data_IF_529558190828
#
_entry.id   IF_529558190828
#
_cell.length_a   1.000
_cell.length_b   1.000
_cell.length_c   1.000
_cell.angle_alpha   90.00
_cell.angle_beta   90.00
_cell.angle_gamma   90.00
#
_symmetry.space_group_name_H-M   'P 1'
#
loop_
_entity.id
_entity.type
_entity.pdbx_description
1 polymer ?
#
# COMPACT_ATOMS: atom_id res chain seq x y z
N UNK A 1 -11.87 -12.92 26.21
CA UNK A 1 -13.02 -13.35 25.37
C UNK A 1 -12.45 -14.73 25.27
N UNK A 2 -13.69 -15.41 25.07
CA UNK A 2 -13.74 -17.17 25.13
C UNK A 2 -13.88 -17.78 23.87
N UNK A 3 -13.41 -18.63 23.48
CA UNK A 3 -13.82 -19.76 22.65
C UNK A 3 -15.21 -19.98 21.86
N UNK A 4 -16.08 -19.80 22.99
CA UNK A 4 -17.23 -19.84 22.95
C UNK A 4 -18.05 -18.25 21.94
N UNK A 5 -17.60 -17.56 22.29
CA UNK A 5 -17.97 -15.93 22.16
C UNK A 5 -17.43 -15.82 20.93
N UNK A 6 -16.11 -16.06 20.24
CA UNK A 6 -15.39 -15.91 18.99
C UNK A 6 -16.33 -17.22 17.52
N UNK A 7 -16.68 -18.36 18.24
CA UNK A 7 -17.26 -18.93 17.12
C UNK A 7 -18.85 -18.64 17.22
N UNK A 8 -19.00 -17.64 18.17
CA UNK A 8 -20.86 -17.37 17.81
C UNK A 8 -20.47 -16.17 16.74
N UNK A 9 -19.90 -15.01 16.98
CA UNK A 9 -19.91 -14.08 16.14
C UNK A 9 -19.11 -15.09 14.73
N UNK A 10 -18.37 -15.95 14.85
CA UNK A 10 -17.93 -16.58 12.86
C UNK A 10 -17.36 -17.82 13.10
N UNK A 11 -18.80 -18.22 12.50
CA UNK A 11 -18.90 -19.52 12.19
C UNK A 11 -17.52 -20.65 11.51
N UNK A 12 -16.55 -19.69 11.13
CA UNK A 12 -15.26 -20.75 10.90
C UNK A 12 -14.21 -19.59 10.99
N UNK A 13 -12.98 -20.22 11.35
CA UNK A 13 -11.72 -19.54 11.02
C UNK A 13 -11.65 -18.49 9.59
N UNK A 14 -12.41 -19.23 8.51
CA UNK A 14 -12.23 -19.18 6.69
C UNK A 14 -13.10 -17.70 7.36
N UNK A 15 -14.42 -17.56 7.73
CA UNK A 15 -15.03 -16.62 7.99
C UNK A 15 -14.52 -15.32 8.56
N UNK A 16 -13.88 -15.62 9.77
CA UNK A 16 -13.04 -14.64 10.44
C UNK A 16 -12.09 -14.13 9.72
N UNK A 17 -11.44 -15.05 8.85
CA UNK A 17 -10.43 -14.00 7.55
C UNK A 17 -10.59 -13.52 6.63
N UNK A 18 -12.06 -13.85 6.13
CA UNK A 18 -12.90 -13.11 4.90
C UNK A 18 -13.13 -11.57 6.01
N UNK A 19 -13.95 -11.66 7.00
CA UNK A 19 -14.19 -10.49 7.80
C UNK A 19 -12.84 -9.54 8.21
N UNK A 20 -11.83 -10.19 8.28
CA UNK A 20 -10.45 -9.14 8.71
C UNK A 20 -9.97 -8.57 7.43
N UNK A 21 -10.23 -9.50 6.04
CA UNK A 21 -9.93 -8.80 4.75
C UNK A 21 -10.83 -7.88 4.34
N UNK A 22 -12.20 -8.25 4.35
CA UNK A 22 -13.01 -6.81 4.12
C UNK A 22 -12.85 -6.05 4.65
N UNK A 23 -12.95 -5.63 6.21
CA UNK A 23 -12.43 -4.57 6.45
C UNK A 23 -11.20 -4.03 6.80
N UNK A 24 -10.01 -4.68 6.36
CA UNK A 24 -8.67 -3.98 6.24
C UNK A 24 -8.25 -3.36 4.64
N UNK A 25 -9.19 -4.11 3.93
CA UNK A 25 -8.96 -3.93 2.54
C UNK A 25 -10.06 -2.39 2.07
N UNK A 26 -11.17 -2.41 2.76
CA UNK A 26 -12.01 -1.38 2.83
C UNK A 26 -11.18 -0.09 3.10
N UNK A 27 -10.62 -0.42 3.99
CA UNK A 27 -9.86 1.49 4.36
C UNK A 27 -8.90 1.69 3.15
N UNK A 28 -8.03 0.47 2.74
CA UNK A 28 -7.02 0.83 1.95
C UNK A 28 -8.07 1.50 0.62
N UNK A 29 -8.94 0.95 0.05
CA UNK A 29 -9.73 1.43 -1.41
C UNK A 29 -9.49 2.58 -0.80
N UNK A 30 -10.14 3.10 0.43
CA UNK A 30 -10.57 4.74 0.74
C UNK A 30 -9.92 5.39 0.49
N UNK A 31 -8.41 4.74 0.94
CA UNK A 31 -7.26 5.49 0.54
C UNK A 31 -6.85 6.29 -0.65
N UNK A 32 -6.81 4.46 -1.77
CA UNK A 32 -6.51 4.78 -2.80
C UNK A 32 -7.66 5.83 -3.58
N UNK A 33 -8.95 5.91 -3.45
CA UNK A 33 -10.23 6.70 -3.75
C UNK A 33 -10.14 8.47 -3.67
N UNK A 34 -9.29 8.56 -2.29
CA UNK A 34 -9.90 9.64 -1.66
C UNK A 34 -8.86 10.83 -2.29
N UNK A 35 -9.70 11.52 -2.87
CA UNK A 35 -9.26 12.58 -4.11
C UNK A 35 -8.24 13.45 -3.61
N UNK A 36 -7.63 13.39 -4.33
CA UNK A 36 -6.39 14.00 -3.97
C UNK A 36 -5.64 14.68 -5.31
N UNK A 37 -6.58 14.77 -6.19
CA UNK A 37 -6.19 15.59 -7.72
C UNK A 37 -5.43 16.98 -7.76
N UNK A 38 -4.41 17.38 -7.47
CA UNK A 38 -4.12 18.18 -7.21
C UNK A 38 -3.74 18.89 -8.58
N UNK A 39 -3.89 18.56 -9.51
CA UNK A 39 -3.45 18.44 -10.57
C UNK A 39 -1.43 18.53 -10.81
N UNK A 40 -0.94 17.68 -10.05
CA UNK A 40 0.27 17.44 -10.22
C UNK A 40 0.98 15.80 -9.38
N UNK A 41 0.12 14.82 -10.44
CA UNK A 41 0.24 13.27 -10.42
C UNK A 41 0.97 12.82 -9.61
N UNK A 42 2.66 13.37 -9.96
CA UNK A 42 3.72 12.97 -8.88
C UNK A 42 3.65 13.06 -7.98
N UNK A 43 3.19 14.34 -7.00
CA UNK A 43 2.97 14.65 -5.82
C UNK A 43 1.54 13.87 -4.99
N UNK A 44 0.61 13.63 -6.42
CA UNK A 44 -1.09 12.72 -6.02
C UNK A 44 -0.31 11.24 -5.64
N UNK A 45 0.36 10.78 -6.57
CA UNK A 45 1.24 9.24 -6.22
C UNK A 45 2.00 8.91 -4.54
N UNK A 46 2.86 10.27 -4.61
CA UNK A 46 3.30 10.11 -3.47
C UNK A 46 2.52 10.74 -2.13
N UNK A 47 1.32 11.30 -2.15
CA UNK A 47 0.81 10.98 -1.13
C UNK A 47 -0.12 10.01 -0.50
N UNK A 48 -0.72 9.63 -2.03
CA UNK A 48 -1.09 7.76 -2.10
C UNK A 48 -0.32 6.58 -1.76
N UNK A 49 1.03 6.69 -1.66
CA UNK A 49 2.16 5.39 -1.43
C UNK A 49 2.20 5.96 0.22
N UNK A 50 2.20 6.97 0.28
CA UNK A 50 2.70 7.63 2.39
C UNK A 50 1.67 6.91 2.69
N UNK A 51 0.05 7.39 2.76
CA UNK A 51 -1.31 7.62 2.98
C UNK A 51 -1.57 5.30 3.38
N UNK A 52 -1.01 4.54 2.22
CA UNK A 52 -1.04 3.35 2.29
C UNK A 52 0.40 2.85 3.17
N UNK A 53 1.51 3.22 3.16
CA UNK A 53 2.71 2.90 3.77
C UNK A 53 1.73 3.15 5.18
N UNK A 54 1.32 4.19 5.90
CA UNK A 54 1.77 4.52 7.29
C UNK A 54 0.30 3.57 7.43
N UNK A 55 -1.04 3.20 6.57
CA UNK A 55 -2.13 2.49 7.52
C UNK A 55 -1.29 0.69 7.03
N UNK A 56 0.03 0.69 6.74
CA UNK A 56 0.24 -0.57 6.79
C UNK A 56 1.09 -0.53 8.17
N UNK A 57 1.62 0.49 8.43
CA UNK A 57 2.42 0.78 9.26
C UNK A 57 1.94 0.44 10.71
N UNK A 58 0.64 1.41 10.72
CA UNK A 58 -0.13 1.58 12.07
C UNK A 58 -1.38 0.68 12.23
N UNK A 59 -2.06 0.07 11.22
CA UNK A 59 -3.38 -0.63 11.81
C UNK A 59 -3.06 -1.86 11.22
N UNK A 60 -3.70 -3.01 12.03
CA UNK A 60 -3.30 -4.62 12.17
C UNK A 60 -4.21 -4.82 11.71
N UNK A 61 -5.77 -4.48 11.61
CA UNK A 61 -6.35 -5.37 10.29
C UNK A 61 -6.16 -5.12 8.86
N UNK A 62 -5.88 -3.57 8.68
CA UNK A 62 -4.62 -3.64 6.85
C UNK A 62 -3.71 -4.77 7.01
N UNK A 63 -2.76 -4.56 7.54
CA UNK A 63 -1.52 -5.41 7.75
C UNK A 63 -1.89 -7.16 7.97
N UNK A 64 -2.92 -7.43 8.85
CA UNK A 64 -3.79 -9.06 8.23
C UNK A 64 -3.79 -9.18 7.15
N UNK A 65 -5.03 -8.46 6.57
CA UNK A 65 -5.72 -8.54 5.25
C UNK A 65 -4.88 -8.38 3.98
N UNK A 66 -4.20 -7.65 4.10
CA UNK A 66 -2.73 -7.91 2.87
C UNK A 66 -1.69 -9.29 2.93
N UNK A 67 -1.64 -9.59 3.89
CA UNK A 67 -1.09 -10.69 4.24
C UNK A 67 -1.96 -12.32 4.22
N UNK A 68 -3.33 -11.98 4.42
CA UNK A 68 -3.83 -13.21 4.10
C UNK A 68 -4.33 -13.15 2.91
N UNK A 69 -4.29 -11.88 2.06
CA UNK A 69 -4.53 -11.61 0.32
C UNK A 69 -3.26 -12.05 0.04
N UNK A 70 -1.91 -11.90 0.81
CA UNK A 70 -0.61 -12.24 -0.30
C UNK A 70 -0.55 -14.03 -0.29
N UNK A 71 -1.09 -14.55 0.68
CA UNK A 71 -0.71 -15.99 1.45
C UNK A 71 -2.07 -16.63 0.26
N UNK A 72 -3.06 -15.99 -0.03
CA UNK A 72 -4.06 -16.60 -1.17
C UNK A 72 -4.68 -17.29 0.00
N UNK A 73 -5.41 -16.89 0.76
CA UNK A 73 -6.29 -17.46 1.94
C UNK A 73 -7.49 -16.79 2.01
N UNK A 74 -7.30 -15.84 1.37
CA UNK A 74 -8.36 -15.13 0.70
C UNK A 74 -8.54 -14.07 -0.40
N UNK A 75 -9.35 -14.12 -1.36
CA UNK A 75 -9.36 -13.42 -2.34
C UNK A 75 -10.23 -12.23 -2.55
N UNK A 76 -9.15 -11.38 -3.01
CA UNK A 76 -9.41 -9.66 -3.44
C UNK A 76 -8.57 -9.30 -4.79
N UNK A 77 -9.37 -8.05 -5.08
CA UNK A 77 -8.38 -7.35 -5.77
C UNK A 77 -7.79 -6.45 -5.72
N UNK A 78 -7.80 -6.06 -4.78
CA UNK A 78 -6.69 -5.21 -4.26
C UNK A 78 -5.63 -4.71 -4.82
N UNK A 79 -4.76 -5.71 -4.64
CA UNK A 79 -3.53 -5.08 -5.27
C UNK A 79 -3.73 -5.29 -6.51
N UNK A 80 -3.96 -5.47 -7.24
CA UNK A 80 -4.87 -4.84 -8.64
C UNK A 80 -5.11 -4.00 -8.99
N UNK A 81 -6.09 -2.95 -8.22
CA UNK A 81 -6.78 -1.98 -8.25
C UNK A 81 -5.66 -1.03 -7.91
N UNK A 82 -4.85 -1.22 -6.83
CA UNK A 82 -3.75 -0.31 -6.28
C UNK A 82 -2.61 -0.23 -7.46
N UNK A 83 -2.05 -1.31 -8.03
CA UNK A 83 -1.43 -0.96 -9.01
C UNK A 83 -1.93 -0.50 -10.51
N UNK A 84 -3.02 -0.54 -10.07
CA UNK A 84 -3.54 0.11 -11.71
C UNK A 84 -4.01 1.57 -11.61
N UNK A 85 -4.00 2.15 -10.31
CA UNK A 85 -3.96 3.31 -9.83
C UNK A 85 -2.65 3.85 -9.88
N UNK A 86 -1.65 3.45 -8.97
CA UNK A 86 -0.14 4.02 -9.55
C UNK A 86 0.11 3.64 -10.64
N UNK A 87 0.07 3.27 -11.92
CA UNK A 87 0.04 3.23 -12.98
C UNK A 87 -0.07 4.02 -13.92
N UNK A 88 -1.65 4.49 -13.75
CA UNK A 88 -2.40 5.61 -14.08
C UNK A 88 -1.53 6.84 -14.05
N UNK A 89 -1.26 7.47 -12.53
CA UNK A 89 -0.89 8.34 -12.04
C UNK A 89 0.77 8.48 -12.79
N UNK A 90 1.37 8.04 -12.46
CA UNK A 90 2.65 7.11 -13.12
C UNK A 90 2.98 8.18 -14.94
N UNK A 91 1.15 7.96 -15.47
CA UNK A 91 1.25 7.87 -17.09
C UNK A 91 0.77 9.35 -16.81
N UNK A 92 0.33 10.03 -16.11
CA UNK A 92 -0.42 11.30 -16.24
C UNK A 92 0.90 11.86 -15.84
N UNK A 93 1.78 11.95 -14.42
CA UNK A 93 3.00 12.40 -14.27
C UNK A 93 4.26 12.36 -15.96
N UNK A 94 4.23 11.34 -16.33
CA UNK A 94 4.78 11.17 -17.54
C UNK A 94 4.48 12.48 -18.65
N UNK A 95 3.09 12.29 -18.90
CA UNK A 95 2.05 13.67 -19.59
C UNK A 95 2.62 14.84 -19.86
N UNK A 96 2.88 14.93 -17.64
CA UNK A 96 2.92 16.09 -17.68
C UNK A 96 4.50 16.49 -17.53
N UNK A 97 5.20 15.89 -17.42
CA UNK A 97 7.02 16.13 -17.49
C UNK A 97 7.25 15.99 -16.21
N UNK A 98 6.46 15.39 -14.96
CA UNK A 98 6.99 15.52 -13.75
C UNK A 98 7.90 14.06 -13.45
N UNK A 99 7.66 12.84 -14.50
CA UNK A 99 8.92 12.28 -14.89
C UNK A 99 10.16 12.13 -15.76
N UNK A 100 11.38 11.66 -14.93
CA UNK A 100 12.66 11.91 -15.62
C UNK A 100 12.52 11.20 -17.32
N UNK A 101 12.97 11.12 -18.12
CA UNK A 101 12.33 11.34 -19.53
C UNK A 101 12.93 9.85 -19.82
N UNK A 102 14.11 9.30 -18.77
CA UNK A 102 14.32 7.50 -19.49
C UNK A 102 13.56 6.51 -18.11
N UNK A 103 12.91 7.46 -17.41
CA UNK A 103 11.63 6.29 -16.65
C UNK A 103 10.48 5.98 -17.45
N UNK A 104 10.55 4.84 -17.14
CA UNK A 104 9.18 4.08 -18.32
C UNK A 104 8.06 4.19 -16.79
N UNK A 105 6.73 4.58 -17.43
CA UNK A 105 5.66 4.25 -16.40
C UNK A 105 5.46 2.78 -15.39
N UNK A 106 5.72 1.87 -16.33
CA UNK A 106 5.43 0.59 -15.92
C UNK A 106 6.69 -0.05 -15.17
N UNK A 107 7.78 0.71 -15.42
CA UNK A 107 9.22 0.36 -14.59
C UNK A 107 8.79 0.85 -13.04
N UNK A 108 8.72 1.88 -13.00
CA UNK A 108 8.04 3.14 -12.03
C UNK A 108 6.89 2.25 -11.21
N UNK A 109 6.22 1.96 -11.61
CA UNK A 109 5.20 1.37 -10.80
C UNK A 109 5.73 -0.07 -10.23
N UNK A 110 6.43 -0.94 -11.04
CA UNK A 110 7.18 -1.97 -10.40
C UNK A 110 7.82 -1.66 -9.56
N UNK A 111 8.83 -0.77 -9.33
CA UNK A 111 9.67 -0.46 -7.98
C UNK A 111 8.56 0.28 -6.85
N UNK A 112 7.51 0.90 -7.13
CA UNK A 112 6.62 1.20 -6.24
C UNK A 112 6.03 0.00 -5.53
N UNK A 113 5.22 -1.22 -5.81
CA UNK A 113 4.87 -1.83 -5.26
C UNK A 113 6.08 -2.67 -4.93
N UNK A 114 7.54 -2.92 -5.37
CA UNK A 114 8.05 -3.65 -4.13
C UNK A 114 8.47 -2.88 -3.31
N UNK A 115 8.83 -1.43 -2.87
CA UNK A 115 8.38 -0.04 -1.75
C UNK A 115 7.76 -0.78 -0.91
N UNK A 116 6.19 -0.66 -1.34
CA UNK A 116 4.99 -0.97 -0.75
C UNK A 116 5.43 -2.61 -0.50
N UNK A 117 5.15 -3.51 -0.65
CA UNK A 117 5.75 -5.04 -0.52
C UNK A 117 7.07 -4.90 0.71
N UNK A 118 7.66 -4.49 0.53
CA UNK A 118 9.18 -4.08 1.65
C UNK A 118 8.25 -3.53 3.26
N UNK A 119 7.73 -2.81 2.84
CA UNK A 119 7.18 -2.15 3.43
C UNK A 119 6.09 -2.77 4.64
N UNK A 120 4.82 -3.75 4.12
CA UNK A 120 4.26 -4.86 4.47
C UNK A 120 5.01 -5.51 5.22
N UNK A 121 6.02 -5.86 4.37
CA UNK A 121 6.92 -6.97 5.33
C UNK A 121 7.80 -6.32 6.68
N UNK A 122 8.43 -5.52 6.35
CA UNK A 122 8.91 -4.77 7.65
C UNK A 122 8.13 -4.57 8.95
N UNK A 123 6.76 -3.90 8.72
CA UNK A 123 6.01 -3.24 9.65
C UNK A 123 5.77 -4.76 10.31
N UNK A 124 5.39 -5.87 9.69
CA UNK A 124 4.98 -7.10 9.90
C UNK A 124 6.06 -7.58 11.13
N UNK A 125 7.48 -8.01 10.68
CA UNK A 125 8.13 -8.21 11.14
C UNK A 125 8.66 -6.81 12.50
N UNK A 126 8.84 -5.96 12.64
CA UNK A 126 8.54 -4.97 13.65
C UNK A 126 7.78 -5.33 14.74
N UNK A 127 6.16 -5.40 14.19
CA UNK A 127 4.96 -6.03 15.30
C UNK A 127 5.07 -6.87 15.73
N UNK A 128 6.33 -8.43 15.18
CA UNK A 128 6.22 -9.21 15.54
C UNK A 128 7.81 -9.99 16.52
N UNK A 129 8.63 -8.07 16.72
CA UNK A 129 9.64 -8.15 17.24
C UNK A 129 9.23 -7.08 18.75
N UNK A 130 7.63 -6.31 18.42
CA UNK A 130 7.92 -5.98 20.36
C UNK A 130 8.30 -4.70 19.98
N UNK A 131 7.90 -3.65 18.50
CA UNK A 131 7.79 -2.39 18.14
C UNK A 131 9.09 -1.96 17.53
N UNK A 132 10.28 -2.99 17.15
CA UNK A 132 11.07 -2.50 16.22
C UNK A 132 10.88 -1.33 15.62
N UNK A 133 12.65 -0.49 15.26
CA UNK A 133 11.92 0.65 14.26
C UNK A 133 12.10 0.28 12.68
N UNK A 134 10.58 0.70 12.56
CA UNK A 134 10.54 0.56 11.02
C UNK A 134 11.32 2.11 10.37
N UNK A 135 11.70 1.76 9.37
CA UNK A 135 12.65 2.35 8.65
C UNK A 135 11.95 3.68 8.42
N UNK A 136 12.30 4.96 8.68
CA UNK A 136 11.09 6.52 7.96
C UNK A 136 10.91 6.42 6.55
N UNK A 137 9.67 5.87 6.02
CA UNK A 137 9.31 5.67 4.89
C UNK A 137 9.51 6.97 4.09
N UNK A 138 9.37 7.94 5.03
CA UNK A 138 9.07 9.21 4.05
C UNK A 138 10.56 9.23 3.59
N UNK A 139 11.54 9.22 4.37
CA UNK A 139 12.71 9.48 3.95
C UNK A 139 13.25 8.33 2.76
N UNK A 140 12.77 6.86 2.96
CA UNK A 140 13.10 6.48 1.75
C UNK A 140 11.94 6.44 0.83
N UNK A 141 10.63 7.14 0.69
CA UNK A 141 10.12 7.66 -0.39
C UNK A 141 10.13 8.92 -0.81
N UNK A 142 11.20 9.84 -0.28
CA UNK A 142 11.66 11.04 -0.82
C UNK A 142 13.23 10.36 -1.92
N UNK A 143 13.71 9.35 -1.38
CA UNK A 143 14.97 9.05 -2.23
C UNK A 143 14.35 7.89 -3.75
N UNK A 144 12.78 7.18 -3.21
CA UNK A 144 12.10 6.77 -4.97
C UNK A 144 12.13 8.75 -5.70
N UNK A 145 11.20 9.09 -4.92
CA UNK A 145 10.89 10.09 -5.62
C UNK A 145 11.79 11.02 -6.20
N UNK A 146 12.60 11.07 -6.04
CA UNK A 146 13.94 11.70 -6.21
C UNK A 146 14.78 10.96 -7.92
N UNK A 147 14.80 9.69 -7.64
CA UNK A 147 14.77 8.95 -8.93
C UNK A 147 14.11 8.64 -9.68
N UNK A 148 12.56 9.50 -9.54
CA UNK A 148 11.58 9.22 -10.86
C UNK A 148 11.88 10.90 -11.71
N UNK A 149 11.73 11.55 -10.61
CA UNK A 149 11.52 13.36 -11.25
C UNK A 149 12.58 13.65 -12.13
N UNK A 150 12.45 14.07 -12.59
CA UNK A 150 13.36 15.08 -13.87
C UNK A 150 14.89 15.68 -12.96
N UNK A 151 16.27 15.35 -13.12
CA UNK A 151 17.32 15.69 -12.70
C UNK A 151 17.06 17.43 -13.32
N UNK A 152 17.13 18.11 -11.99
CA UNK A 152 17.37 20.00 -12.41
C UNK A 152 18.63 20.17 -12.61
N UNK A 153 19.11 20.38 -13.98
CA UNK A 153 20.18 21.18 -14.41
C UNK A 153 20.99 21.43 -13.60
#
# INVERSE_FOLDING_TARGET
>A
MTLGALTFHFRSKAALASAVVEEGIVELERLSTADSATGRPLGDLSSLALRVATALQTAVLTRAAVRLVEEGHVRSDWPGAFRAEVLRLLEEASLAGELAADVRPATAAHLIMYVMEGVAAQSRRAAAEGGSTVADIAEVWRAVLGGLAPRMP
#
